data_IF_743858083648
#
_entry.id   IF_743858083648
#
_cell.length_a   1.000
_cell.length_b   1.000
_cell.length_c   1.000
_cell.angle_alpha   90.00
_cell.angle_beta   90.00
_cell.angle_gamma   90.00
#
_symmetry.space_group_name_H-M   'P 1'
#
loop_
_entity.id
_entity.type
_entity.pdbx_description
1 polymer ?
#
# COMPACT_ATOMS: atom_id res chain seq x y z
N UNK A 1 -2.35 -21.30 8.31
CA UNK A 1 -1.91 -21.03 9.94
C UNK A 1 -1.36 -18.93 9.83
N UNK A 2 -1.86 -19.08 10.82
CA UNK A 2 -1.27 -17.09 10.58
C UNK A 2 0.17 -17.12 10.71
N UNK A 3 1.04 -16.64 9.59
CA UNK A 3 2.44 -16.30 9.03
C UNK A 3 2.90 -16.28 10.39
N UNK A 4 4.16 -16.81 10.80
CA UNK A 4 5.10 -16.49 11.73
C UNK A 4 5.72 -14.86 12.47
N UNK A 5 5.48 -13.81 11.45
CA UNK A 5 5.21 -12.41 11.64
C UNK A 5 4.21 -11.82 12.46
N UNK A 6 2.61 -12.36 11.77
CA UNK A 6 1.79 -12.32 12.80
C UNK A 6 1.82 -12.56 13.99
N UNK A 7 2.46 -13.53 15.07
CA UNK A 7 2.71 -13.84 15.76
C UNK A 7 3.43 -13.24 16.59
N UNK A 8 4.40 -12.72 15.79
CA UNK A 8 5.27 -11.71 16.37
C UNK A 8 4.65 -10.33 16.95
N UNK A 9 3.84 -9.89 16.38
CA UNK A 9 3.47 -8.50 16.31
C UNK A 9 2.25 -8.44 17.29
N UNK A 10 1.38 -9.78 17.83
CA UNK A 10 0.87 -9.93 18.88
C UNK A 10 1.41 -10.34 20.46
N UNK A 11 2.73 -10.50 20.41
CA UNK A 11 3.03 -11.37 21.24
C UNK A 11 3.17 -10.09 22.27
N UNK A 12 2.64 -8.49 22.19
CA UNK A 12 2.76 -7.90 23.32
C UNK A 12 1.15 -7.69 24.00
N UNK A 13 0.19 -7.60 22.88
CA UNK A 13 -1.06 -7.12 23.10
C UNK A 13 -2.08 -8.70 23.35
N UNK A 14 -1.70 -9.74 23.92
CA UNK A 14 -2.60 -10.87 24.44
C UNK A 14 -4.19 -10.76 23.97
N UNK A 15 -4.37 -9.81 24.80
CA UNK A 15 -5.81 -8.84 25.00
C UNK A 15 -6.74 -8.88 23.61
N UNK A 16 -6.09 -8.65 22.47
CA UNK A 16 -6.67 -8.23 21.48
C UNK A 16 -6.71 -9.21 20.33
N UNK A 17 -6.42 -10.18 20.60
CA UNK A 17 -6.41 -12.00 20.06
C UNK A 17 -7.52 -12.39 20.43
N UNK A 18 -8.36 -13.09 19.80
CA UNK A 18 -7.63 -13.34 17.97
C UNK A 18 -8.28 -11.91 17.31
N UNK A 19 -7.74 -11.83 16.26
CA UNK A 19 -8.00 -10.29 15.17
C UNK A 19 -8.68 -11.13 13.96
N UNK A 20 -9.17 -10.49 13.33
CA UNK A 20 -9.39 -10.50 11.66
C UNK A 20 -9.49 -9.02 11.42
N UNK A 21 -9.16 -8.55 11.75
CA UNK A 21 -8.65 -6.86 11.57
C UNK A 21 -7.36 -6.99 10.92
N UNK A 22 -7.17 -6.86 9.28
CA UNK A 22 -5.71 -6.90 8.87
C UNK A 22 -5.44 -5.75 9.23
N UNK A 23 -5.87 -4.64 9.63
CA UNK A 23 -5.65 -2.84 9.97
C UNK A 23 -4.53 -2.95 10.88
N UNK A 24 -5.35 -3.88 11.94
CA UNK A 24 -4.31 -3.91 13.36
C UNK A 24 -3.17 -4.39 13.08
N UNK A 25 -3.00 -5.49 11.89
CA UNK A 25 -1.54 -6.04 11.84
C UNK A 25 -0.48 -5.16 10.92
N UNK A 26 -1.03 -4.71 9.99
CA UNK A 26 -0.75 -4.12 9.65
C UNK A 26 0.02 -2.42 10.35
N UNK A 27 -0.64 -2.06 10.88
CA UNK A 27 -0.13 -0.64 11.82
C UNK A 27 0.97 -1.02 12.94
N UNK A 28 0.89 -2.28 13.15
CA UNK A 28 2.43 -3.24 13.83
C UNK A 28 3.51 -3.20 13.41
N UNK A 29 3.57 -3.56 12.43
CA UNK A 29 4.40 -4.25 11.71
C UNK A 29 5.99 -3.91 11.60
N UNK A 30 6.25 -3.21 12.32
CA UNK A 30 7.27 -2.28 12.85
C UNK A 30 7.97 -3.08 14.46
N UNK A 31 6.89 -4.12 15.01
CA UNK A 31 7.03 -4.77 16.10
C UNK A 31 7.96 -5.86 16.33
N UNK A 32 8.15 -6.27 14.60
CA UNK A 32 8.31 -7.92 14.45
C UNK A 32 9.69 -7.81 14.36
N UNK A 33 10.44 -8.63 15.34
CA UNK A 33 11.84 -9.10 15.84
C UNK A 33 12.65 -8.75 14.51
N UNK A 34 13.47 -8.09 14.77
CA UNK A 34 14.38 -8.58 13.40
C UNK A 34 14.16 -7.83 12.25
N UNK A 35 13.58 -6.92 11.95
CA UNK A 35 12.72 -6.16 10.84
C UNK A 35 13.73 -4.98 10.82
N UNK A 36 14.27 -4.24 9.25
CA UNK A 36 15.23 -4.15 9.34
C UNK A 36 14.79 -2.45 9.08
N UNK A 37 14.98 -1.70 9.33
CA UNK A 37 14.61 0.19 9.27
C UNK A 37 14.00 0.14 7.85
N UNK A 38 14.65 -0.26 6.55
CA UNK A 38 13.47 -0.02 5.55
C UNK A 38 13.31 -1.33 5.25
N UNK A 39 12.15 -1.53 5.01
CA UNK A 39 11.49 -2.28 4.52
C UNK A 39 10.36 -2.54 3.41
N UNK A 40 9.87 -3.64 3.39
CA UNK A 40 8.69 -3.60 1.54
C UNK A 40 7.65 -4.35 2.56
N UNK A 41 6.39 -3.77 2.29
CA UNK A 41 5.47 -4.56 2.72
C UNK A 41 4.59 -5.02 1.27
N UNK A 42 4.37 -6.28 1.58
CA UNK A 42 3.43 -7.40 0.52
C UNK A 42 2.38 -7.54 1.01
N UNK A 43 1.25 -7.97 0.20
CA UNK A 43 -0.09 -8.75 0.98
C UNK A 43 0.14 -10.12 -0.49
N UNK A 44 -0.62 -11.18 -0.39
CA UNK A 44 -0.63 -12.19 -1.11
C UNK A 44 -1.17 -12.42 -1.91
N UNK A 45 -1.86 -10.93 -2.55
CA UNK A 45 -2.55 -11.14 -3.83
C UNK A 45 -1.21 -9.81 -4.93
N UNK A 46 -0.04 -10.02 -4.27
CA UNK A 46 0.76 -8.91 -5.04
C UNK A 46 2.16 -9.66 -5.46
N UNK A 47 2.73 -9.85 -6.81
CA UNK A 47 3.76 -10.93 -7.24
C UNK A 47 4.86 -9.83 -7.81
N UNK A 48 5.91 -10.04 -8.20
CA UNK A 48 6.73 -9.63 -9.14
C UNK A 48 7.08 -10.18 -10.33
N UNK A 49 7.07 -9.60 -11.82
CA UNK A 49 6.95 -10.50 -12.90
C UNK A 49 8.31 -9.66 -13.56
N UNK A 50 8.52 -9.15 -13.03
CA UNK A 50 9.94 -8.69 -13.85
C UNK A 50 11.39 -8.41 -12.90
N UNK A 51 12.18 -8.17 -13.04
CA UNK A 51 13.85 -8.06 -11.65
C UNK A 51 13.57 -6.80 -11.34
N UNK A 52 13.64 -6.94 -10.05
CA UNK A 52 13.53 -5.40 -9.10
C UNK A 52 14.70 -5.67 -8.68
N UNK A 53 14.79 -4.26 -8.22
CA UNK A 53 16.38 -3.91 -7.49
C UNK A 53 15.93 -2.79 -6.17
N UNK A 54 17.01 -3.43 -5.24
CA UNK A 54 16.53 -1.96 -3.76
C UNK A 54 16.34 -0.72 -4.26
N UNK A 55 17.15 -0.40 -5.35
CA UNK A 55 16.37 1.07 -6.01
C UNK A 55 15.40 1.24 -6.30
N UNK A 56 14.21 0.20 -6.75
CA UNK A 56 13.31 0.00 -7.23
C UNK A 56 11.91 1.12 -6.16
N UNK A 57 12.23 0.20 -4.65
CA UNK A 57 12.13 0.46 -3.07
C UNK A 57 12.63 1.66 -2.51
N UNK A 58 13.96 1.68 -2.61
CA UNK A 58 14.43 3.17 -1.97
C UNK A 58 15.80 3.75 -2.28
N UNK A 59 15.46 4.90 -2.33
CA UNK A 59 16.65 6.13 -2.63
C UNK A 59 17.31 6.97 -2.03
N UNK A 60 18.44 7.02 -1.85
CA UNK A 60 19.02 7.97 -0.57
C UNK A 60 18.50 7.86 0.55
N UNK A 61 18.19 6.46 0.96
CA UNK A 61 17.65 6.13 2.48
C UNK A 61 16.06 6.58 2.05
N UNK A 62 15.38 6.89 1.07
CA UNK A 62 13.99 7.05 1.51
C UNK A 62 12.87 6.39 0.71
N UNK A 63 12.00 5.52 1.32
CA UNK A 63 11.02 4.86 -0.06
C UNK A 63 10.61 5.65 -1.31
N UNK A 64 10.66 5.03 -2.21
CA UNK A 64 10.27 5.04 -3.53
C UNK A 64 9.06 5.25 -3.67
N UNK A 65 8.33 6.46 -4.06
CA UNK A 65 6.45 6.71 -3.74
C UNK A 65 6.36 7.44 -4.81
N UNK A 66 5.05 7.16 -5.21
CA UNK A 66 4.30 8.08 -6.02
C UNK A 66 2.75 8.81 -5.10
N UNK A 67 3.57 10.26 -4.90
CA UNK A 67 2.44 11.09 -3.95
C UNK A 67 1.57 11.89 -5.13
N UNK A 68 0.51 11.16 -5.17
CA UNK A 68 -0.41 11.69 -5.89
C UNK A 68 -1.61 11.98 -5.13
N UNK A 69 -1.82 13.13 -4.79
CA UNK A 69 -3.32 13.20 -4.49
C UNK A 69 -4.47 13.12 -5.38
N UNK A 70 -5.54 12.32 -4.60
CA UNK A 70 -6.59 12.43 -5.77
C UNK A 70 -7.63 12.97 -4.91
N UNK A 71 -8.69 13.13 -5.23
CA UNK A 71 -10.48 12.77 -4.70
C UNK A 71 -10.77 11.65 -4.23
N UNK A 72 -11.23 11.11 -3.14
CA UNK A 72 -11.69 10.49 -2.82
C UNK A 72 -13.36 10.25 -3.30
N UNK A 73 -13.92 9.11 -4.09
CA UNK A 73 -15.14 8.88 -4.25
C UNK A 73 -15.59 7.30 -3.67
N UNK A 74 -16.53 7.23 -3.11
CA UNK A 74 -17.19 6.10 -2.29
C UNK A 74 -18.12 5.56 -3.23
N UNK A 75 -18.18 4.37 -3.71
CA UNK A 75 -19.42 3.75 -4.52
C UNK A 75 -20.29 3.22 -3.77
N UNK A 76 -20.14 2.29 -2.81
CA UNK A 76 -20.45 1.19 -2.17
C UNK A 76 -20.59 1.89 -0.70
N UNK A 77 -21.42 2.12 -0.12
CA UNK A 77 -21.54 2.27 1.25
C UNK A 77 -21.34 1.21 2.46
N UNK A 78 -21.60 -0.23 1.88
CA UNK A 78 -21.14 -1.31 2.81
C UNK A 78 -19.39 -0.89 2.70
N UNK A 79 -18.88 -0.89 1.65
CA UNK A 79 -17.42 -0.97 1.49
C UNK A 79 -16.63 -0.15 2.44
N UNK A 80 -16.22 -0.56 3.58
CA UNK A 80 -15.24 0.67 4.71
C UNK A 80 -14.08 0.77 3.95
N UNK A 81 -13.52 0.70 2.83
CA UNK A 81 -12.24 1.25 2.35
C UNK A 81 -11.91 2.81 2.27
N UNK A 82 -13.02 2.95 1.69
CA UNK A 82 -13.29 4.75 1.20
C UNK A 82 -13.03 5.86 3.07
N UNK A 83 -13.74 5.48 3.94
CA UNK A 83 -13.50 5.44 4.97
C UNK A 83 -12.52 5.67 5.37
N UNK A 84 -11.57 4.16 5.62
CA UNK A 84 -10.35 4.00 6.33
C UNK A 84 -9.39 4.84 5.48
N UNK A 85 -9.03 5.36 3.91
CA UNK A 85 -8.26 6.39 3.39
C UNK A 85 -8.69 7.60 3.55
N UNK A 86 -10.50 8.18 3.75
CA UNK A 86 -10.40 9.67 4.29
C UNK A 86 -10.08 9.31 6.49
N UNK A 87 -9.96 8.75 6.70
CA UNK A 87 -9.46 8.63 8.10
C UNK A 87 -8.13 8.40 8.11
N UNK A 88 -7.14 7.58 7.60
CA UNK A 88 -5.98 8.50 6.97
C UNK A 88 -5.15 9.58 6.86
N UNK A 89 -6.23 10.39 6.15
CA UNK A 89 -5.88 11.74 5.57
C UNK A 89 -5.94 12.48 6.18
N UNK A 90 -7.55 12.63 7.44
CA UNK A 90 -8.03 13.23 8.46
C UNK A 90 -6.94 13.40 9.44
N UNK A 91 -6.31 11.92 9.80
CA UNK A 91 -4.92 12.08 10.79
C UNK A 91 -4.16 12.55 10.27
N UNK A 92 -3.88 12.79 8.90
CA UNK A 92 -2.38 13.74 8.78
C UNK A 92 -3.10 14.99 8.82
N UNK A 93 -4.16 15.53 8.17
CA UNK A 93 -4.31 16.80 8.34
C UNK A 93 -4.56 17.85 9.82
N UNK A 94 -4.42 16.37 10.87
CA UNK A 94 -4.89 17.08 12.54
C UNK A 94 -2.81 17.64 12.43
N UNK A 95 -1.78 17.21 11.74
CA UNK A 95 -0.71 17.20 12.14
C UNK A 95 -0.04 17.94 11.38
N UNK A 96 -0.66 18.45 10.05
CA UNK A 96 -0.01 18.82 8.65
C UNK A 96 -0.49 19.83 7.57
N UNK A 97 -0.07 20.95 7.78
CA UNK A 97 -0.86 22.40 6.89
C UNK A 97 -0.26 21.95 5.78
N UNK A 98 -1.58 21.52 4.56
CA UNK A 98 -1.10 20.83 3.26
C UNK A 98 -0.33 22.55 2.62
N UNK A 99 -0.46 23.73 2.31
CA UNK A 99 0.20 24.70 1.79
C UNK A 99 1.92 25.25 2.41
N UNK A 100 2.17 24.68 3.75
CA UNK A 100 3.20 24.26 4.34
C UNK A 100 3.92 22.81 4.06
N UNK A 101 3.39 21.97 3.68
CA UNK A 101 4.18 21.15 3.28
C UNK A 101 4.08 20.91 1.81
N UNK A 102 3.57 21.51 0.53
CA UNK A 102 3.84 21.75 -0.28
C UNK A 102 4.96 22.55 -0.89
N UNK A 103 5.12 23.82 -0.12
CA UNK A 103 6.01 24.80 -0.21
C UNK A 103 7.38 24.03 0.39
N UNK A 104 7.24 23.32 0.99
CA UNK A 104 9.13 23.10 1.85
C UNK A 104 9.04 21.55 0.27
N UNK A 105 8.02 20.95 -0.20
CA UNK A 105 8.62 19.84 -0.79
C UNK A 105 8.33 19.60 -1.78
N UNK A 106 7.99 21.26 -3.08
CA UNK A 106 7.53 21.26 -3.77
C UNK A 106 8.43 20.52 -5.27
N UNK A 107 10.03 20.13 -5.18
CA UNK A 107 10.20 19.53 -6.36
C UNK A 107 10.04 18.20 -5.92
N UNK A 108 9.59 17.27 -4.92
CA UNK A 108 8.71 15.94 -4.40
C UNK A 108 7.43 16.04 -5.17
N UNK A 109 6.28 17.41 -5.18
CA UNK A 109 4.75 17.05 -4.70
C UNK A 109 5.10 17.40 -6.78
N UNK A 110 5.81 18.26 -7.32
CA UNK A 110 5.57 18.57 -8.83
C UNK A 110 6.68 17.87 -9.59
N UNK A 111 6.79 16.52 -9.35
CA UNK A 111 7.36 15.54 -9.64
C UNK A 111 7.23 15.06 -11.55
N UNK A 112 8.42 15.72 -12.12
CA UNK A 112 8.33 15.09 -13.84
C UNK A 112 7.97 13.50 -13.10
N UNK A 113 8.54 13.28 -12.54
CA UNK A 113 8.72 11.18 -12.24
C UNK A 113 7.04 10.76 -12.36
N UNK A 114 6.34 11.35 -12.05
CA UNK A 114 4.35 11.63 -12.00
C UNK A 114 3.82 11.23 -13.22
N UNK A 115 4.76 11.91 -14.63
CA UNK A 115 4.34 11.83 -15.73
C UNK A 115 2.87 12.79 -15.81
N UNK A 116 1.88 12.20 -16.81
CA UNK A 116 0.59 12.95 -16.91
C UNK A 116 0.08 13.30 -15.70
N UNK A 117 -0.16 12.27 -14.51
CA UNK A 117 -0.86 12.03 -13.59
C UNK A 117 -0.22 13.29 -12.02
N UNK A 118 0.49 13.93 -12.63
CA UNK A 118 0.89 14.73 -12.03
C UNK A 118 0.09 16.00 -11.73
N UNK A 119 -0.64 16.47 -12.83
CA UNK A 119 -1.77 17.37 -13.25
C UNK A 119 -2.95 16.96 -11.97
N UNK A 120 -3.20 15.84 -11.00
CA UNK A 120 -4.11 15.70 -10.20
C UNK A 120 -3.34 16.06 -8.95
N UNK A 121 -1.88 16.22 -8.56
CA UNK A 121 -1.38 17.25 -7.78
C UNK A 121 -1.91 19.10 -7.97
N UNK A 122 -1.54 19.03 -8.73
CA UNK A 122 -2.21 20.69 -9.22
C UNK A 122 -4.07 21.13 -9.37
N UNK A 123 -4.35 20.51 -9.61
CA UNK A 123 -6.17 19.89 -9.34
C UNK A 123 -6.58 20.52 -8.00
N UNK A 124 -6.13 19.08 -7.48
CA UNK A 124 -6.26 19.42 -5.77
C UNK A 124 -5.24 20.68 -5.12
N UNK A 125 -4.92 21.56 -5.72
CA UNK A 125 -4.18 22.44 -4.78
C UNK A 125 -5.25 23.79 -4.12
N UNK A 126 -6.18 24.17 -4.88
CA UNK A 126 -7.69 25.00 -4.37
C UNK A 126 -8.00 24.25 -2.81
N UNK A 127 -7.71 22.61 -2.67
CA UNK A 127 -8.38 22.33 -1.56
C UNK A 127 -7.54 22.41 -0.46
N UNK A 128 -7.76 22.99 0.49
CA UNK A 128 -7.15 23.35 1.44
C UNK A 128 -6.72 22.09 2.68
N UNK A 129 -7.20 21.03 2.39
CA UNK A 129 -6.89 19.96 3.19
C UNK A 129 -6.82 19.24 2.52
N UNK A 130 -5.68 18.16 2.49
CA UNK A 130 -5.52 16.80 1.86
C UNK A 130 -6.39 16.00 1.63
N UNK A 131 -7.03 15.57 0.63
CA UNK A 131 -8.22 14.42 0.63
C UNK A 131 -7.92 13.10 0.69
N UNK A 132 -7.42 12.60 -0.21
CA UNK A 132 -6.68 11.37 0.02
C UNK A 132 -5.33 11.72 -1.11
N UNK A 133 -4.57 10.26 -1.08
CA UNK A 133 -3.85 10.07 -2.18
C UNK A 133 -3.95 8.77 -2.86
N UNK A 134 -3.15 8.88 -4.03
CA UNK A 134 -3.54 7.80 -5.06
C UNK A 134 -3.07 6.34 -4.72
N UNK A 135 -4.27 5.65 -4.28
CA UNK A 135 -4.18 4.16 -4.00
C UNK A 135 -3.27 2.95 -4.58
N UNK A 136 -2.37 2.42 -4.66
CA UNK A 136 -1.99 1.67 -6.08
C UNK A 136 -2.38 0.65 -5.11
N UNK A 137 -2.36 -0.24 -4.13
CA UNK A 137 -2.29 -1.60 -3.98
C UNK A 137 -1.49 -2.40 -4.52
N UNK A 138 -0.03 -2.05 -4.56
CA UNK A 138 1.75 -2.90 -4.41
C UNK A 138 2.39 -2.81 -3.75
N UNK A 139 3.42 -3.50 -3.64
CA UNK A 139 4.45 -3.66 -2.76
C UNK A 139 4.84 -2.08 -2.23
N UNK A 140 4.54 -2.01 -0.70
CA UNK A 140 5.01 -0.75 -0.40
C UNK A 140 6.18 -0.60 0.45
N UNK A 141 6.99 0.28 0.09
CA UNK A 141 8.51 0.39 0.77
C UNK A 141 7.76 1.43 2.08
N UNK A 142 8.47 1.45 2.99
CA UNK A 142 8.36 1.88 4.62
C UNK A 142 9.97 2.17 5.31
N UNK A 143 9.63 3.58 6.06
CA UNK A 143 10.40 3.44 7.30
C UNK A 143 10.41 2.62 8.61
N UNK A 144 10.62 2.11 9.07
CA UNK A 144 10.33 1.35 10.41
C UNK A 144 10.20 2.41 11.38
N UNK A 145 11.36 3.91 11.35
CA UNK A 145 11.37 5.21 12.15
C UNK A 145 9.89 5.45 12.07
N UNK A 146 9.29 5.93 11.09
CA UNK A 146 8.05 6.35 10.43
C UNK A 146 6.76 5.21 11.53
N UNK A 147 6.71 4.15 11.53
CA UNK A 147 5.94 3.73 12.53
C UNK A 147 5.88 3.93 14.24
N UNK A 148 7.42 3.89 14.04
CA UNK A 148 7.20 4.77 16.18
C UNK A 148 7.01 5.41 15.88
N UNK A 149 7.38 6.69 15.36
CA UNK A 149 6.46 8.20 15.30
C UNK A 149 5.33 8.60 15.11
N UNK A 150 4.15 7.00 14.29
CA UNK A 150 3.43 7.88 14.12
C UNK A 150 2.32 7.28 15.40
N UNK A 151 3.10 5.77 16.33
CA UNK A 151 2.69 5.16 17.41
C UNK A 151 3.04 6.43 18.13
N UNK A 152 4.02 7.13 18.29
CA UNK A 152 4.16 8.06 19.73
C UNK A 152 3.30 9.53 19.58
N UNK A 153 2.55 9.60 18.45
CA UNK A 153 2.08 10.80 17.92
C UNK A 153 0.72 10.55 18.04
N UNK A 154 0.21 9.59 18.16
CA UNK A 154 -1.24 9.15 17.37
C UNK A 154 -1.44 7.48 18.30
N UNK A 155 -0.88 6.81 19.14
CA UNK A 155 -1.01 6.08 19.76
C UNK A 155 -2.04 5.23 20.54
N UNK A 156 -3.02 6.49 20.60
CA UNK A 156 -4.26 6.25 21.09
C UNK A 156 -5.39 5.47 19.84
N UNK A 157 -5.01 6.43 18.99
CA UNK A 157 -6.08 6.16 17.73
C UNK A 157 -5.83 4.50 17.02
N UNK A 158 -4.04 4.48 16.72
CA UNK A 158 -4.41 3.31 16.75
C UNK A 158 -4.24 2.19 17.43
N UNK A 159 -4.19 2.56 19.07
CA UNK A 159 -4.59 1.32 20.05
C UNK A 159 -6.00 0.90 19.31
N UNK A 160 -7.46 1.91 19.62
CA UNK A 160 -8.21 1.89 19.47
C UNK A 160 -8.83 0.49 18.18
N UNK A 161 -8.26 0.73 16.81
CA UNK A 161 -8.10 0.19 16.08
C UNK A 161 -7.75 -1.13 16.12
N UNK A 162 -6.63 -1.39 16.92
CA UNK A 162 -6.32 -2.81 17.45
C UNK A 162 -7.37 -3.21 18.26
N UNK A 163 -8.25 -2.76 18.72
CA UNK A 163 -9.28 -3.53 19.61
C UNK A 163 -10.35 -3.73 18.86
N UNK A 164 -10.05 -3.76 17.47
CA UNK A 164 -11.58 -3.85 16.24
C UNK A 164 -11.33 -5.28 16.38
N UNK A 165 -11.74 -6.62 16.36
CA UNK A 165 -11.56 -7.39 16.06
C UNK A 165 -11.85 -8.08 14.58
N UNK A 166 -12.53 -6.73 13.61
CA UNK A 166 -13.21 -6.71 12.45
C UNK A 166 -12.96 -4.86 12.16
N UNK A 167 -13.00 -5.40 10.77
CA UNK A 167 -12.73 -3.84 10.14
C UNK A 167 -13.61 -2.95 10.78
N UNK A 168 -13.78 -1.76 10.17
CA UNK A 168 -14.72 -0.98 10.40
C UNK A 168 -14.97 0.57 9.83
N UNK A 169 -15.58 1.13 9.87
CA UNK A 169 -15.54 2.61 9.12
C UNK A 169 -15.04 3.50 9.39
N UNK A 170 -14.09 3.39 11.16
CA UNK A 170 -13.59 4.10 11.92
C UNK A 170 -11.78 3.74 12.09
N UNK A 171 -11.77 2.75 11.13
CA UNK A 171 -10.23 2.34 11.10
C UNK A 171 -9.15 2.94 10.58
N UNK A 172 -8.36 3.14 10.40
CA UNK A 172 -7.59 3.59 10.01
C UNK A 172 -6.26 2.23 9.56
N UNK A 173 -5.17 2.56 8.56
CA UNK A 173 -4.70 1.47 8.22
C UNK A 173 -2.69 1.97 8.02
N UNK A 174 -2.36 0.79 7.49
CA UNK A 174 -0.66 1.58 7.00
C UNK A 174 -0.97 2.24 5.75
N UNK A 175 -1.17 3.13 5.27
CA UNK A 175 -1.69 4.52 4.16
C UNK A 175 -1.14 5.52 5.25
N UNK A 176 -1.37 5.43 6.43
CA UNK A 176 -1.26 6.88 7.62
C UNK A 176 0.13 6.95 7.80
N UNK A 177 0.93 5.94 7.50
CA UNK A 177 1.93 5.74 7.39
C UNK A 177 2.92 6.33 5.96
N UNK A 178 2.42 6.22 5.40
CA UNK A 178 2.54 6.50 4.07
C UNK A 178 2.49 8.19 4.10
N UNK A 179 1.55 8.02 4.52
CA UNK A 179 0.81 9.81 4.31
C UNK A 179 2.38 11.01 5.52
N UNK A 180 2.71 9.85 6.46
CA UNK A 180 3.80 10.66 7.05
C UNK A 180 5.00 10.94 6.55
N UNK A 181 5.58 9.91 5.70
CA UNK A 181 6.30 9.75 4.58
C UNK A 181 6.08 10.87 4.07
N UNK A 182 4.63 10.98 3.00
CA UNK A 182 5.09 12.34 2.50
C UNK A 182 4.92 13.86 2.76
N UNK A 183 4.59 14.04 3.93
CA UNK A 183 4.15 15.13 4.82
C UNK A 183 5.63 15.19 5.32
N UNK A 184 6.29 14.56 5.28
CA UNK A 184 7.51 15.31 6.09
C UNK A 184 8.85 15.10 4.83
N UNK A 185 8.50 14.37 3.85
CA UNK A 185 9.74 14.71 2.78
C UNK A 185 10.56 13.57 2.76
N UNK A 186 9.97 12.36 3.44
CA UNK A 186 11.02 11.45 3.50
C UNK A 186 10.42 9.80 2.57
N UNK A 187 10.33 10.52 1.54
CA UNK A 187 10.17 9.69 0.11
C UNK A 187 10.79 10.27 -0.80
N UNK A 188 11.27 8.99 -2.15
CA UNK A 188 11.77 9.99 -3.45
C UNK A 188 10.47 9.41 -4.55
N UNK A 189 10.18 10.43 -5.32
CA UNK A 189 9.60 10.68 -6.30
C UNK A 189 9.36 8.99 -7.41
N UNK A 190 8.40 8.11 -7.66
CA UNK A 190 8.46 7.57 -8.56
C UNK A 190 7.45 7.45 -9.10
N UNK A 191 7.53 6.85 -10.41
CA UNK A 191 7.15 6.71 -11.41
C UNK A 191 5.85 5.56 -11.47
N UNK A 192 4.37 6.03 -11.37
CA UNK A 192 3.42 4.82 -11.17
C UNK A 192 3.13 3.94 -12.06
N UNK A 193 4.17 3.75 -12.92
CA UNK A 193 4.00 2.91 -14.28
C UNK A 193 4.72 1.87 -13.76
N UNK A 194 5.30 1.57 -12.26
CA UNK A 194 6.58 1.25 -12.05
C UNK A 194 5.24 -1.03 -11.62
N UNK A 195 4.33 -0.31 -11.43
CA UNK A 195 3.53 -1.95 -11.25
C UNK A 195 1.68 -1.53 -11.64
N UNK A 196 1.27 -2.72 -11.66
CA UNK A 196 0.14 -2.34 -11.56
C UNK A 196 -1.00 -3.27 -11.15
N UNK A 197 -2.69 -2.83 -10.87
CA UNK A 197 -3.13 -3.14 -9.76
C UNK A 197 -4.57 -3.72 -10.91
N UNK A 198 -5.28 -5.31 -11.12
CA UNK A 198 -6.15 -5.39 -11.49
C UNK A 198 -6.80 -6.46 -11.02
N UNK A 199 -8.46 -6.57 -11.46
CA UNK A 199 -9.02 -7.32 -10.60
C UNK A 199 -9.19 -8.65 -11.89
N UNK A 200 -9.44 -9.78 -11.46
CA UNK A 200 -9.70 -11.02 -11.70
C UNK A 200 -10.71 -11.51 -12.01
N UNK A 201 -11.36 -11.70 -13.19
CA UNK A 201 -12.70 -11.43 -14.31
C UNK A 201 -12.87 -10.16 -14.73
N UNK A 202 -12.31 -9.48 -15.00
CA UNK A 202 -12.67 -7.84 -15.32
C UNK A 202 -11.47 -7.83 -16.68
N UNK A 203 -10.51 -8.24 -16.45
CA UNK A 203 -8.97 -7.32 -16.78
C UNK A 203 -8.34 -9.01 -17.86
N UNK A 204 -8.82 -10.44 -17.62
CA UNK A 204 -8.05 -10.97 -17.84
C UNK A 204 -6.84 -11.27 -19.09
N UNK A 205 -7.30 -11.11 -20.12
CA UNK A 205 -6.46 -10.73 -21.04
C UNK A 205 -5.48 -9.70 -21.07
N UNK A 206 -5.39 -8.66 -20.03
CA UNK A 206 -4.50 -7.64 -20.14
C UNK A 206 -3.57 -8.11 -18.83
N UNK A 207 -4.10 -8.88 -17.63
CA UNK A 207 -3.64 -9.98 -16.94
C UNK A 207 -2.55 -10.75 -17.64
N UNK A 208 -3.10 -11.44 -18.62
CA UNK A 208 -1.92 -12.56 -19.16
C UNK A 208 -0.74 -11.90 -20.25
N UNK A 209 -1.15 -10.76 -20.60
CA UNK A 209 -0.44 -9.98 -21.87
C UNK A 209 0.54 -9.21 -20.72
N UNK A 210 0.32 -8.51 -19.36
CA UNK A 210 1.18 -7.96 -18.94
C UNK A 210 2.13 -8.85 -18.25
N UNK A 211 1.63 -10.10 -17.29
CA UNK A 211 2.26 -11.41 -17.04
C UNK A 211 3.59 -11.66 -18.14
N UNK A 212 3.47 -12.40 -19.01
CA UNK A 212 3.79 -13.29 -20.31
C UNK A 212 4.67 -11.45 -20.63
N UNK A 213 4.59 -11.09 -21.18
CA UNK A 213 5.42 -10.03 -21.58
C UNK A 213 6.43 -8.79 -20.54
N UNK A 214 5.98 -9.16 -19.38
CA UNK A 214 6.77 -8.49 -18.05
C UNK A 214 6.95 -7.05 -18.19
N UNK A 215 5.12 -6.35 -18.51
CA UNK A 215 5.50 -5.23 -19.07
C UNK A 215 5.23 -3.75 -17.69
N UNK A 216 5.38 -4.49 -16.69
CA UNK A 216 6.17 -3.75 -15.59
C UNK A 216 6.53 -4.53 -14.33
N UNK A 217 7.57 -4.15 -13.49
CA UNK A 217 8.02 -5.24 -12.78
C UNK A 217 7.40 -5.77 -11.59
N UNK A 218 6.39 -5.59 -11.30
CA UNK A 218 4.98 -5.96 -9.69
C UNK A 218 3.63 -5.85 -10.78
N UNK A 219 2.92 -6.51 -9.99
CA UNK A 219 1.29 -6.61 -10.14
C UNK A 219 0.44 -7.03 -8.98
N UNK A 220 -0.52 -6.25 -8.79
CA UNK A 220 -1.77 -7.05 -8.16
C UNK A 220 -2.32 -7.20 -8.75
N UNK A 221 -3.33 -9.07 -8.19
CA UNK A 221 -4.16 -9.35 -8.77
C UNK A 221 -5.12 -9.50 -7.81
N UNK A 222 -6.26 -9.10 -8.07
CA UNK A 222 -7.34 -8.99 -6.61
C UNK A 222 -8.47 -9.86 -7.49
N UNK A 223 -9.04 -10.31 -6.28
CA UNK A 223 -9.93 -11.01 -6.70
C UNK A 223 -11.44 -10.30 -6.32
N UNK A 224 -12.26 -11.08 -7.08
CA UNK A 224 -13.84 -9.99 -6.99
C UNK A 224 -15.12 -11.49 -6.95
N UNK A 225 -16.03 -10.92 -5.88
CA UNK A 225 -16.67 -11.72 -5.73
C UNK A 225 -17.22 -12.39 -7.19
N UNK A 226 -17.17 -12.12 -8.53
CA UNK A 226 -17.80 -12.17 -9.50
C UNK A 226 -16.42 -13.19 -10.36
N UNK A 227 -15.46 -13.75 -9.73
CA UNK A 227 -14.30 -14.47 -10.77
C UNK A 227 -15.02 -15.43 -11.83
N UNK A 228 -16.51 -15.50 -11.92
CA UNK A 228 -17.02 -16.92 -12.81
C UNK A 228 -15.66 -18.33 -12.40
N UNK A 229 -15.97 -18.87 -13.51
CA UNK A 229 -15.08 -20.08 -13.01
C UNK A 229 -13.52 -19.74 -12.56
N UNK A 230 -13.23 -20.13 -11.25
CA UNK A 230 -12.56 -20.01 -10.47
C UNK A 230 -11.12 -20.86 -10.86
N UNK A 231 -11.58 -22.02 -10.71
CA UNK A 231 -10.56 -23.31 -11.31
C UNK A 231 -10.21 -22.90 -12.86
N UNK A 232 -10.61 -22.20 -13.71
CA UNK A 232 -10.05 -21.83 -15.11
C UNK A 232 -9.19 -20.82 -14.76
N UNK A 233 -9.73 -19.38 -13.84
CA UNK A 233 -8.68 -18.43 -13.86
C UNK A 233 -7.77 -18.92 -13.42
N UNK A 234 -7.86 -19.23 -12.53
CA UNK A 234 -6.74 -20.16 -11.58
C UNK A 234 -5.24 -20.52 -12.59
N UNK A 235 -5.67 -21.77 -13.89
CA UNK A 235 -5.33 -22.28 -14.19
C UNK A 235 -4.93 -21.31 -15.34
N UNK A 236 -5.25 -20.54 -15.98
CA UNK A 236 -4.62 -19.65 -16.77
C UNK A 236 -3.42 -18.97 -16.48
N UNK A 237 -3.70 -18.11 -15.17
CA UNK A 237 -3.17 -17.14 -14.36
C UNK A 237 -1.97 -18.07 -14.37
N UNK A 238 -2.51 -19.15 -13.46
CA UNK A 238 -0.41 -20.51 -13.43
C UNK A 238 0.02 -20.02 -14.82
N UNK A 239 -0.27 -20.80 -15.92
CA UNK A 239 -0.11 -20.54 -17.22
C UNK A 239 0.99 -19.64 -17.81
N UNK A 240 0.42 -18.42 -17.30
CA UNK A 240 1.07 -16.77 -17.80
C UNK A 240 2.29 -16.91 -16.47
N UNK A 241 2.15 -17.18 -15.45
CA UNK A 241 3.73 -17.64 -14.62
C UNK A 241 4.26 -18.35 -15.20
N UNK A 242 4.37 -19.52 -15.49
CA UNK A 242 5.04 -20.37 -16.33
C UNK A 242 5.77 -20.04 -17.65
N UNK A 243 4.91 -19.19 -18.09
CA UNK A 243 5.62 -18.46 -19.55
C UNK A 243 7.37 -18.00 -18.56
N UNK A 244 7.20 -17.14 -17.86
CA UNK A 244 8.28 -16.17 -17.43
C UNK A 244 9.27 -16.64 -16.17
N UNK A 245 8.52 -18.00 -15.30
CA UNK A 245 9.06 -18.81 -14.35
C UNK A 245 8.70 -20.00 -14.69
N UNK A 246 9.74 -20.70 -15.88
CA UNK A 246 9.70 -21.99 -16.35
C UNK A 246 9.99 -23.09 -15.24
N UNK A 247 11.03 -22.58 -14.41
CA UNK A 247 11.74 -23.34 -13.46
C UNK A 247 11.00 -23.30 -11.64
N UNK A 248 11.42 -24.02 -11.21
CA UNK A 248 10.66 -24.09 -10.06
C UNK A 248 11.80 -23.46 -9.26
N UNK A 249 11.52 -22.48 -8.17
CA UNK A 249 12.79 -21.70 -7.14
C UNK A 249 12.89 -22.44 -6.45
N UNK A 250 14.32 -22.66 -5.83
CA UNK A 250 14.70 -23.11 -4.96
C UNK A 250 14.17 -23.65 -3.18
N UNK A 251 13.06 -22.53 -3.10
CA UNK A 251 11.64 -22.73 -2.04
C UNK A 251 11.04 -23.49 -2.45
N UNK A 252 10.65 -23.70 -3.63
CA UNK A 252 9.46 -24.83 -3.68
C UNK A 252 9.57 -26.25 -3.85
N UNK A 253 9.18 -26.89 -2.93
CA UNK A 253 9.07 -28.35 -2.17
C UNK A 253 8.50 -29.30 -3.52
#
# INVERSE_FOLDING_TARGET
>A
SPSSAASDVYKRQPAYLPTFNINSIELNLHRIKGLSEHFVFFNDDMFLIDSVRPEDFFKNGFPCDCCIETALVQDNIRNPFANILMNDAALANMHYNKKEVIKKQAKKWFSPAYGAMLFRNVLMLPYREFSSFKYSHLPSPFLKATYWKVWDEEGAVLDEVCKNRFRTVFDVNQYVMKYWQYMEGKFTPQSPKLGRFYTIGKHDQQIHHTIRRQACKMICLNDDVNVGDFEKQKKEIQRSFEVIFPEKSSFEM
#
